data_IF_690577138008
#
_entry.id   IF_690577138008
#
_cell.length_a   1.000
_cell.length_b   1.000
_cell.length_c   1.000
_cell.angle_alpha   90.00
_cell.angle_beta   90.00
_cell.angle_gamma   90.00
#
_symmetry.space_group_name_H-M   'P 1'
#
loop_
_entity.id
_entity.type
_entity.pdbx_description
1 polymer ?
#
# COMPACT_ATOMS: atom_id res chain seq x y z
N UNK A 1 -12.45 14.78 -12.75
CA UNK A 1 -12.31 13.48 -12.22
C UNK A 1 -10.97 13.24 -11.37
N UNK A 2 -10.61 12.91 -10.45
CA UNK A 2 -8.84 12.71 -10.38
C UNK A 2 -9.53 11.18 -10.62
N UNK A 3 -8.42 10.79 -11.47
CA UNK A 3 -8.48 8.86 -11.42
C UNK A 3 -7.64 8.12 -10.77
N UNK A 4 -8.24 8.52 -9.36
CA UNK A 4 -7.57 7.16 -7.97
C UNK A 4 -7.38 5.94 -8.70
N UNK A 5 -6.10 6.28 -8.55
CA UNK A 5 -5.01 4.93 -8.46
C UNK A 5 -5.45 4.02 -7.96
N UNK A 6 -5.75 2.78 -8.19
CA UNK A 6 -5.81 1.34 -7.65
C UNK A 6 -5.00 1.42 -6.18
N UNK A 7 -4.35 1.78 -6.34
CA UNK A 7 -3.51 2.01 -4.83
C UNK A 7 -4.14 3.43 -3.76
N UNK A 8 -4.24 4.41 -4.29
CA UNK A 8 -5.26 5.50 -3.24
C UNK A 8 -6.35 4.59 -2.75
N UNK A 9 -6.80 3.79 -3.54
CA UNK A 9 -8.24 3.20 -3.10
C UNK A 9 -8.34 2.42 -2.08
N UNK A 10 -7.01 1.46 -2.46
CA UNK A 10 -6.88 0.23 -1.45
C UNK A 10 -6.21 0.70 0.10
N UNK A 11 -5.71 1.92 -0.07
CA UNK A 11 -5.62 2.44 1.28
C UNK A 11 -6.20 3.46 1.61
N UNK A 12 -7.36 4.04 0.96
CA UNK A 12 -8.13 4.89 1.89
C UNK A 12 -9.06 3.56 2.52
N UNK A 13 -9.59 2.33 1.92
CA UNK A 13 -10.15 1.27 2.43
C UNK A 13 -9.38 0.64 3.51
N UNK A 14 -8.61 0.23 3.87
CA UNK A 14 -7.58 -0.31 4.98
C UNK A 14 -7.78 0.29 6.48
N UNK A 15 -8.74 1.27 6.70
CA UNK A 15 -8.37 1.29 8.11
C UNK A 15 -10.55 1.07 8.48
N UNK A 16 -11.12 0.84 7.21
CA UNK A 16 -12.41 0.68 7.87
C UNK A 16 -12.21 -1.16 7.39
N UNK A 17 -11.35 -1.83 6.48
CA UNK A 17 -11.18 -3.17 6.62
C UNK A 17 -10.77 -3.84 7.70
N UNK A 18 -9.40 -2.99 8.36
CA UNK A 18 -9.00 -3.27 9.74
C UNK A 18 -10.15 -2.88 10.67
N UNK A 19 -10.85 -2.20 11.00
CA UNK A 19 -12.14 -2.02 12.11
C UNK A 19 -13.16 -2.97 11.78
N UNK A 20 -13.39 -3.67 10.75
CA UNK A 20 -14.15 -4.84 10.33
C UNK A 20 -13.93 -6.14 10.65
N UNK A 21 -12.06 -6.24 10.34
CA UNK A 21 -11.52 -7.48 11.02
C UNK A 21 -11.70 -7.69 12.43
N UNK A 22 -11.30 -6.22 13.21
CA UNK A 22 -11.00 -6.22 14.88
C UNK A 22 -12.52 -6.81 14.88
N UNK A 23 -13.29 -6.17 14.88
CA UNK A 23 -14.93 -6.13 15.37
C UNK A 23 -15.62 -7.62 15.06
N UNK A 24 -15.33 -7.95 13.79
CA UNK A 24 -15.53 -9.66 13.87
C UNK A 24 -14.61 -10.57 14.00
N UNK A 25 -13.62 -10.68 14.88
CA UNK A 25 -12.39 -11.68 14.82
C UNK A 25 -11.84 -12.14 13.89
N UNK A 26 -11.72 -11.69 12.47
CA UNK A 26 -12.00 -11.89 10.98
C UNK A 26 -10.12 -11.53 10.83
N UNK A 27 -9.33 -12.37 11.54
CA UNK A 27 -7.86 -12.25 10.66
C UNK A 27 -7.64 -12.29 9.15
N UNK A 28 -8.61 -13.17 8.69
CA UNK A 28 -8.10 -13.52 7.51
C UNK A 28 -8.63 -12.62 6.20
N UNK A 29 -9.94 -11.52 6.53
CA UNK A 29 -10.48 -10.24 6.30
C UNK A 29 -9.09 -9.15 5.85
N UNK A 30 -8.43 -9.04 7.07
CA UNK A 30 -7.38 -8.31 6.86
C UNK A 30 -6.09 -9.19 6.16
N UNK A 31 -6.01 -9.84 5.86
CA UNK A 31 -4.80 -10.84 4.99
C UNK A 31 -4.78 -10.52 3.48
N UNK A 32 -6.59 -10.76 3.21
CA UNK A 32 -7.14 -10.47 1.99
C UNK A 32 -6.86 -8.66 1.76
N UNK A 33 -6.79 -7.65 2.65
CA UNK A 33 -6.87 -6.15 2.02
C UNK A 33 -5.27 -5.78 2.36
N UNK A 34 -4.05 -6.65 2.85
CA UNK A 34 -3.05 -6.74 2.90
C UNK A 34 -2.19 -7.00 1.28
N UNK A 35 -3.30 -8.29 0.51
CA UNK A 35 -3.11 -8.92 -0.31
C UNK A 35 -3.48 -7.60 -1.81
N UNK A 36 -4.36 -6.85 -1.65
CA UNK A 36 -4.98 -6.27 -2.34
C UNK A 36 -4.04 -4.96 -2.46
N UNK A 37 -3.37 -4.48 -1.09
CA UNK A 37 -2.64 -3.21 -1.32
C UNK A 37 -1.29 -3.34 -1.77
N UNK A 38 -0.53 -5.12 -1.02
CA UNK A 38 0.40 -4.96 -2.20
C UNK A 38 0.40 -5.64 -3.68
N UNK A 39 -0.83 -6.02 -4.35
CA UNK A 39 -1.11 -6.13 -5.61
C UNK A 39 -1.16 -4.83 -6.23
N UNK A 40 -1.84 -3.56 -5.71
CA UNK A 40 -2.19 -2.25 -5.79
C UNK A 40 -0.52 -1.55 -6.16
N UNK A 41 -0.06 -2.13 -4.86
CA UNK A 41 1.58 -1.27 -4.85
C UNK A 41 2.60 -2.25 -5.92
N UNK A 42 2.57 -3.18 -6.04
CA UNK A 42 3.45 -3.96 -7.03
C UNK A 42 3.04 -3.23 -8.72
N UNK A 43 1.59 -3.06 -8.89
CA UNK A 43 1.13 -2.52 -9.85
C UNK A 43 2.01 -1.12 -10.16
N UNK A 44 1.81 -0.28 -8.54
CA UNK A 44 1.98 1.09 -9.04
C UNK A 44 4.04 1.59 -9.14
N UNK A 45 4.71 0.56 -8.27
CA UNK A 45 6.05 0.69 -8.15
C UNK A 45 6.90 1.35 -9.27
N UNK A 46 6.96 0.74 -10.63
CA UNK A 46 7.19 0.89 -11.69
C UNK A 46 7.16 2.53 -12.43
N UNK A 47 6.45 2.99 -11.72
CA UNK A 47 6.18 4.65 -11.80
C UNK A 47 7.00 5.15 -11.16
N UNK A 48 7.58 4.87 -9.87
CA UNK A 48 7.91 6.11 -8.83
C UNK A 48 9.05 7.04 -9.49
N UNK A 49 9.97 6.08 -10.00
CA UNK A 49 11.68 6.84 -10.65
C UNK A 49 11.16 7.20 -12.17
N UNK A 50 11.82 8.12 -12.24
CA UNK A 50 11.88 8.43 -13.74
C UNK A 50 12.61 8.28 -14.73
N UNK A 51 11.86 7.23 -16.05
CA UNK A 51 12.79 6.43 -17.04
C UNK A 51 13.52 7.34 -18.03
N UNK A 52 14.35 6.77 -18.21
CA UNK A 52 15.66 7.35 -19.59
C UNK A 52 16.06 8.56 -19.01
N UNK A 53 15.62 9.86 -20.02
CA UNK A 53 16.27 11.29 -19.76
C UNK A 53 15.45 12.02 -18.87
N UNK A 54 14.41 11.50 -18.50
CA UNK A 54 13.39 11.84 -17.57
C UNK A 54 13.63 13.01 -16.39
N UNK A 55 13.68 14.15 -15.77
CA UNK A 55 14.07 14.63 -14.52
C UNK A 55 13.34 14.35 -13.69
N UNK A 56 13.91 13.92 -12.68
CA UNK A 56 13.19 14.33 -10.95
C UNK A 56 12.23 15.51 -11.13
N UNK A 57 10.99 15.35 -10.51
CA UNK A 57 9.59 15.95 -10.81
C UNK A 57 8.97 16.37 -9.22
N UNK A 58 8.11 17.26 -9.05
CA UNK A 58 7.35 16.72 -8.08
C UNK A 58 6.18 15.38 -8.37
N UNK A 59 5.57 15.03 -8.96
CA UNK A 59 5.07 14.06 -9.43
C UNK A 59 5.41 12.81 -9.28
N UNK A 60 7.00 13.07 -9.11
CA UNK A 60 8.00 11.40 -8.94
C UNK A 60 7.79 11.18 -7.19
N UNK A 61 8.18 12.81 -6.79
CA UNK A 61 8.23 12.42 -5.30
C UNK A 61 7.31 12.08 -4.57
N UNK A 62 5.82 12.45 -4.77
CA UNK A 62 4.61 12.53 -4.89
C UNK A 62 4.23 10.84 -5.02
N UNK A 63 4.97 9.87 -5.61
CA UNK A 63 4.44 8.72 -5.79
C UNK A 63 5.44 8.00 -5.21
N UNK A 64 6.62 8.11 -5.07
CA UNK A 64 7.46 7.75 -3.65
C UNK A 64 6.47 7.93 -2.47
N UNK A 65 6.48 9.39 -1.71
CA UNK A 65 5.48 9.10 -1.09
C UNK A 65 4.36 8.26 -0.79
N UNK A 66 3.57 8.08 -2.11
CA UNK A 66 2.69 7.05 -1.89
C UNK A 66 2.90 5.54 -1.80
N UNK A 67 4.52 5.08 -2.55
CA UNK A 67 4.73 4.09 -2.26
C UNK A 67 5.00 3.72 -0.54
N UNK A 68 5.55 4.92 0.05
CA UNK A 68 5.88 4.73 1.26
C UNK A 68 4.94 4.64 2.24
N UNK A 69 3.86 5.49 1.94
CA UNK A 69 2.58 5.16 2.92
C UNK A 69 2.16 3.79 2.56
N UNK A 70 1.81 3.03 1.69
CA UNK A 70 1.88 1.70 1.00
C UNK A 70 2.55 0.54 1.94
N UNK A 71 3.83 0.59 2.25
CA UNK A 71 4.75 -0.13 2.68
C UNK A 71 4.50 0.32 4.66
N UNK A 72 4.60 1.14 4.75
CA UNK A 72 3.94 1.25 6.19
C UNK A 72 3.10 0.88 6.43
N UNK A 73 1.54 0.67 5.41
CA UNK A 73 0.01 -0.08 6.18
C UNK A 73 0.77 -1.90 6.00
N UNK A 74 1.83 -2.25 5.24
CA UNK A 74 1.46 -3.39 4.77
C UNK A 74 2.33 -3.64 6.24
N UNK A 75 3.17 -3.41 6.61
CA UNK A 75 4.79 -3.30 7.75
C UNK A 75 3.57 -3.41 8.87
N UNK A 76 3.00 -2.10 9.07
CA UNK A 76 1.59 -2.58 10.42
C UNK A 76 0.71 -3.72 10.55
N UNK A 77 0.26 -4.04 9.22
CA UNK A 77 -0.67 -5.07 9.02
C UNK A 77 0.08 -6.55 9.15
N UNK A 78 1.18 -6.64 8.75
CA UNK A 78 1.45 -7.96 8.31
C UNK A 78 1.71 -7.97 10.35
N UNK A 79 2.35 -6.65 10.67
CA UNK A 79 2.99 -7.00 12.44
C UNK A 79 1.30 -7.26 13.88
N UNK A 80 0.27 -7.16 12.93
CA UNK A 80 -0.86 -7.33 13.62
C UNK A 80 -1.12 -8.81 13.39
N UNK A 81 -0.89 -9.41 11.98
CA UNK A 81 -0.86 -10.90 11.82
C UNK A 81 0.45 -11.45 12.64
N UNK A 82 1.17 -11.27 13.50
CA UNK A 82 2.33 -11.47 13.83
C UNK A 82 3.35 -12.27 12.81
N UNK A 83 3.62 -11.29 12.16
CA UNK A 83 4.10 -11.69 10.92
C UNK A 83 5.39 -10.54 10.76
N UNK A 84 6.73 -10.65 11.19
CA UNK A 84 7.78 -9.75 10.71
C UNK A 84 7.83 -9.04 9.21
N UNK A 85 7.67 -7.90 9.18
CA UNK A 85 8.15 -7.46 7.67
C UNK A 85 9.62 -7.04 7.84
N UNK A 86 9.80 -7.48 6.83
CA UNK A 86 11.79 -7.37 6.76
C UNK A 86 11.63 -6.43 5.97
N UNK A 87 12.80 -5.45 6.25
CA UNK A 87 13.04 -4.24 5.76
C UNK A 87 13.41 -4.10 3.88
N UNK A 88 13.85 -5.42 3.63
CA UNK A 88 14.05 -5.75 2.43
C UNK A 88 14.30 -7.40 2.00
N UNK A 89 13.18 -7.61 0.69
CA UNK A 89 13.40 -8.97 0.41
C UNK A 89 15.04 -9.90 -0.37
#
# INVERSE_FOLDING_TARGET
PREDTPLVTALAEYPHALAHAAAHRAPDRLARQLVAVADALLAFQHTVLPRGEEKPSAAHRARLALAEAAGTVLAGGLSLLGIDAPDHL
#
